data_IF_244413046657
#
_entry.id   IF_244413046657
#
_cell.length_a   1.000
_cell.length_b   1.000
_cell.length_c   1.000
_cell.angle_alpha   90.00
_cell.angle_beta   90.00
_cell.angle_gamma   90.00
#
_symmetry.space_group_name_H-M   'P 1'
#
loop_
_entity.id
_entity.type
_entity.pdbx_description
1 polymer ?
#
# COMPACT_ATOMS: atom_id res chain seq x y z
N UNK A 1 13.18 -16.42 1.65
CA UNK A 1 12.03 -17.48 2.77
C UNK A 1 10.64 -17.17 1.78
N UNK A 2 10.25 -18.40 0.90
CA UNK A 2 9.21 -18.29 0.33
C UNK A 2 8.00 -17.68 1.59
N UNK A 3 6.75 -16.83 1.13
CA UNK A 3 5.98 -16.72 1.79
C UNK A 3 4.95 -17.52 1.66
N UNK A 4 4.67 -18.56 2.33
CA UNK A 4 3.21 -19.37 1.68
C UNK A 4 1.80 -19.18 2.25
N UNK A 5 1.40 -18.33 2.78
CA UNK A 5 0.44 -17.85 2.92
C UNK A 5 -0.09 -16.47 2.54
N UNK A 6 -1.59 -15.91 1.64
CA UNK A 6 -2.45 -15.27 0.90
C UNK A 6 -2.60 -14.42 2.18
N UNK A 7 -2.22 -14.23 3.08
CA UNK A 7 -2.36 -13.30 4.29
C UNK A 7 -1.56 -11.88 4.90
N UNK A 8 -2.38 -11.50 5.00
CA UNK A 8 -1.82 -9.79 6.00
C UNK A 8 -1.57 -10.33 7.13
N UNK A 9 0.43 -9.54 7.24
CA UNK A 9 0.59 -10.23 8.79
C UNK A 9 0.92 -8.67 9.31
N UNK A 10 0.46 -8.65 10.22
CA UNK A 10 -0.02 -7.32 11.07
C UNK A 10 1.03 -7.80 12.83
N UNK A 11 1.60 -6.84 12.98
CA UNK A 11 2.73 -7.27 13.83
C UNK A 11 2.74 -5.97 15.22
N UNK A 12 2.09 -6.27 16.18
CA UNK A 12 1.90 -5.08 17.31
C UNK A 12 3.42 -5.21 17.86
N UNK A 13 3.98 -3.82 17.90
CA UNK A 13 5.45 -3.59 18.41
C UNK A 13 5.22 -2.72 19.42
N UNK A 14 4.93 -2.52 20.49
CA UNK A 14 4.59 -1.27 21.53
C UNK A 14 3.75 -0.63 20.66
N UNK A 15 3.90 0.08 20.77
CA UNK A 15 2.32 1.17 20.39
C UNK A 15 2.06 1.19 18.91
N UNK A 16 2.88 0.36 17.98
CA UNK A 16 2.68 0.65 16.62
C UNK A 16 2.48 -0.86 16.39
N UNK A 17 1.54 -0.91 15.56
CA UNK A 17 1.64 -1.91 14.13
C UNK A 17 2.77 -1.98 13.04
N UNK A 18 3.34 -2.90 12.74
CA UNK A 18 4.23 -3.00 11.66
C UNK A 18 3.92 -3.82 10.74
N UNK A 19 3.96 -3.86 9.75
CA UNK A 19 3.42 -4.60 8.67
C UNK A 19 4.59 -4.34 7.13
N UNK A 20 5.50 -5.79 6.51
CA UNK A 20 6.60 -6.10 6.46
C UNK A 20 6.16 -6.43 4.81
N UNK A 21 7.05 -6.39 3.54
CA UNK A 21 7.24 -6.66 1.86
C UNK A 21 5.81 -6.42 1.54
N UNK A 22 5.63 -7.61 0.96
CA UNK A 22 4.40 -7.38 -0.13
C UNK A 22 2.64 -6.94 0.52
N UNK A 23 2.78 -7.37 2.07
CA UNK A 23 1.58 -6.85 3.11
C UNK A 23 1.33 -5.40 3.18
N UNK A 24 2.95 -5.05 2.75
CA UNK A 24 2.93 -3.56 2.87
C UNK A 24 2.71 -2.48 2.10
N UNK A 25 2.83 -3.48 0.90
CA UNK A 25 1.74 -2.81 -0.24
C UNK A 25 0.83 -2.81 -0.16
N UNK A 26 -0.71 -3.70 0.53
CA UNK A 26 -1.83 -4.16 0.29
C UNK A 26 -2.38 -2.93 1.53
N UNK A 27 -0.88 -2.50 2.57
CA UNK A 27 -1.38 -1.75 3.20
C UNK A 27 -1.90 -0.55 3.38
N UNK A 28 -0.42 0.22 2.07
CA UNK A 28 -0.25 1.39 1.82
C UNK A 28 -1.16 1.60 0.55
N UNK A 29 -1.68 0.58 0.03
CA UNK A 29 -2.99 0.88 -1.13
C UNK A 29 -3.99 0.97 -0.82
N UNK A 30 -4.12 0.47 0.42
CA UNK A 30 -6.20 0.75 1.19
C UNK A 30 -5.85 2.13 1.87
N UNK A 31 -4.67 1.82 2.41
CA UNK A 31 -4.57 3.48 3.84
C UNK A 31 -4.19 4.55 3.05
N UNK A 32 -3.49 4.08 2.10
CA UNK A 32 -2.74 5.89 1.51
C UNK A 32 -1.60 5.63 2.51
N UNK A 33 -0.74 4.51 3.06
CA UNK A 33 0.22 5.12 4.24
C UNK A 33 1.34 4.93 3.15
N UNK A 34 2.48 5.43 3.68
CA UNK A 34 4.33 5.51 3.12
C UNK A 34 4.90 4.24 3.32
N UNK A 35 5.42 3.58 2.60
CA UNK A 35 6.27 2.47 2.86
C UNK A 35 7.35 3.00 2.87
N UNK A 36 8.51 2.93 3.75
CA UNK A 36 9.35 2.92 3.98
C UNK A 36 10.71 1.90 4.71
N UNK A 37 11.51 1.37 3.92
CA UNK A 37 12.65 0.10 4.15
C UNK A 37 11.27 -1.30 4.16
N UNK A 38 10.68 -1.60 3.06
CA UNK A 38 9.60 -2.22 2.75
C UNK A 38 8.77 -3.04 3.61
N UNK A 39 8.47 -1.34 4.93
CA UNK A 39 7.49 -1.63 6.11
C UNK A 39 6.66 -0.49 5.74
N UNK A 40 5.10 -0.52 6.05
CA UNK A 40 4.34 -0.10 6.52
C UNK A 40 4.02 -0.03 8.04
N UNK A 41 3.81 1.23 8.87
CA UNK A 41 4.20 1.14 10.16
C UNK A 41 2.72 2.18 10.90
N UNK A 42 1.72 1.79 11.86
CA UNK A 42 0.65 3.07 11.99
C UNK A 42 0.77 3.01 13.46
N UNK A 43 -0.14 3.67 13.96
CA UNK A 43 0.21 3.62 15.82
C UNK A 43 -1.71 2.29 15.79
N UNK A 44 -1.09 1.58 17.02
CA UNK A 44 -2.55 0.47 17.57
C UNK A 44 -3.44 0.54 17.78
N UNK A 45 -3.91 2.31 18.30
CA UNK A 45 -5.14 2.56 18.46
C UNK A 45 -5.81 2.76 16.46
N UNK A 46 -5.41 2.65 15.49
CA UNK A 46 -5.74 2.61 14.42
C UNK A 46 -6.42 1.26 13.68
N UNK A 47 -6.01 0.02 14.39
CA UNK A 47 -5.87 -1.34 13.73
C UNK A 47 -7.16 -1.45 13.77
N UNK A 48 -8.04 -1.69 14.07
CA UNK A 48 -9.55 -1.73 14.12
C UNK A 48 -9.85 -1.14 12.53
N UNK A 49 -9.28 -0.16 12.29
CA UNK A 49 -9.68 0.94 11.06
C UNK A 49 -9.25 -0.02 9.68
N UNK A 50 -7.66 -0.37 10.01
CA UNK A 50 -7.23 -1.21 9.31
C UNK A 50 -7.92 -2.48 9.10
N UNK A 51 -8.45 -3.51 9.85
CA UNK A 51 -9.16 -4.47 10.04
C UNK A 51 -10.32 -4.61 9.20
N UNK A 52 -10.91 -3.35 9.28
CA UNK A 52 -12.49 -2.97 8.76
C UNK A 52 -11.93 -2.87 7.50
N UNK A 53 -10.72 -2.36 6.93
CA UNK A 53 -10.73 -1.97 5.58
C UNK A 53 -10.40 -3.42 4.61
N UNK A 54 -9.80 -4.44 5.45
CA UNK A 54 -9.36 -5.80 5.22
C UNK A 54 -9.96 -6.67 4.85
N UNK A 55 -11.33 -6.60 6.03
CA UNK A 55 -12.80 -7.13 6.09
C UNK A 55 -13.50 -7.08 4.65
N UNK A 56 -13.66 -5.32 4.42
CA UNK A 56 -13.95 -4.62 3.16
C UNK A 56 -14.01 -5.21 2.02
N UNK A 57 -12.81 -5.98 2.05
CA UNK A 57 -12.17 -6.29 0.65
C UNK A 57 -12.01 -7.68 0.26
N UNK A 58 -12.67 -8.27 1.67
CA UNK A 58 -11.81 -10.14 1.55
C UNK A 58 -10.91 -10.41 2.11
N UNK A 59 -9.88 -9.87 2.81
CA UNK A 59 -8.63 -10.15 3.05
C UNK A 59 -8.34 -10.92 3.88
N UNK A 60 -7.86 -11.98 3.93
CA UNK A 60 -7.03 -13.14 4.77
C UNK A 60 -6.12 -11.87 5.58
N UNK A 61 -5.85 -12.40 7.13
CA UNK A 61 -4.72 -11.46 7.90
C UNK A 61 -4.78 -12.18 9.32
N UNK A 62 -3.51 -11.64 9.74
CA UNK A 62 -3.11 -12.74 11.05
C UNK A 62 -2.26 -11.49 11.93
N UNK A 63 -2.94 -11.09 13.31
CA UNK A 63 -2.42 -10.37 14.36
C UNK A 63 -1.78 -11.07 15.03
N UNK A 64 -0.16 -10.84 15.06
CA UNK A 64 0.31 -11.19 16.39
C UNK A 64 0.21 -9.83 17.43
N UNK A 65 -0.17 -9.97 18.70
CA UNK A 65 -0.53 -9.05 19.40
C UNK A 65 0.81 -9.09 20.61
N UNK A 66 1.02 -7.75 20.93
CA UNK A 66 2.41 -7.68 21.80
C UNK A 66 2.30 -8.56 23.22
N UNK A 67 1.08 -9.24 23.62
CA UNK A 67 1.02 -10.60 24.52
C UNK A 67 1.21 -11.85 24.42
N UNK A 68 1.49 -12.14 22.83
CA UNK A 68 1.85 -13.03 22.15
C UNK A 68 0.36 -13.91 21.84
N UNK A 69 -0.82 -13.21 21.79
CA UNK A 69 -2.25 -13.21 21.58
C UNK A 69 -2.08 -13.99 19.58
N UNK A 70 -3.04 -14.39 19.40
CA UNK A 70 -3.00 -14.18 17.33
C UNK A 70 -4.27 -13.79 17.51
N UNK A 71 -4.61 -13.30 16.25
CA UNK A 71 -6.09 -13.13 15.58
C UNK A 71 -5.96 -13.06 14.31
N UNK A 72 -7.14 -14.00 13.85
CA UNK A 72 -7.10 -14.82 12.18
C UNK A 72 -8.39 -14.49 11.69
N UNK A 73 -8.35 -14.27 10.72
CA UNK A 73 -9.41 -14.24 9.67
C UNK A 73 -9.29 -14.83 8.46
N UNK A 74 -9.92 -15.86 7.88
CA UNK A 74 -9.81 -16.66 6.32
C UNK A 74 -11.20 -16.45 5.97
N UNK A 75 -11.05 -15.80 4.54
CA UNK A 75 -12.06 -15.66 3.73
C UNK A 75 -12.25 -16.83 2.60
N UNK A 76 -11.13 -17.92 3.05
CA UNK A 76 -11.44 -19.54 2.23
C UNK A 76 -10.90 -18.92 0.48
N UNK A 77 -11.97 -19.50 -0.40
CA UNK A 77 -12.32 -19.23 -1.40
C UNK A 77 -13.00 -17.43 -1.87
N UNK A 78 -13.02 -16.61 -1.19
CA UNK A 78 -12.63 -15.33 -1.10
C UNK A 78 -12.18 -14.72 -1.41
N UNK A 79 -11.08 -14.80 -0.75
CA UNK A 79 -9.93 -13.97 -0.18
C UNK A 79 -9.15 -13.44 -1.67
N UNK A 80 -9.13 -12.02 -0.94
CA UNK A 80 -8.92 -10.97 -2.62
C UNK A 80 -7.47 -10.76 -2.59
N UNK A 81 -6.23 -10.71 -1.54
CA UNK A 81 -5.11 -10.86 -1.18
C UNK A 81 -4.17 -10.40 -2.33
N UNK A 82 -4.48 -11.95 -3.22
CA UNK A 82 -3.69 -11.62 -4.84
C UNK A 82 -3.77 -10.60 -5.59
N UNK A 83 -5.08 -10.33 -5.64
CA UNK A 83 -6.15 -9.29 -6.99
C UNK A 83 -5.58 -7.94 -5.98
N UNK A 84 -5.68 -7.74 -4.99
CA UNK A 84 -5.32 -6.07 -3.97
C UNK A 84 -3.58 -5.97 -4.16
N UNK A 85 -2.94 -7.10 -3.75
CA UNK A 85 -1.25 -6.54 -4.19
C UNK A 85 -1.13 -6.55 -5.27
N UNK A 86 -1.86 -6.85 -6.53
CA UNK A 86 -1.46 -6.57 -7.88
C UNK A 86 -1.78 -5.46 -8.63
N UNK A 87 -3.16 -4.96 -8.12
CA UNK A 87 -3.51 -3.72 -7.95
C UNK A 87 -2.55 -2.59 -7.13
N UNK A 88 -2.45 -2.83 -5.36
CA UNK A 88 -1.17 -2.30 -5.10
C UNK A 88 0.02 -2.06 -5.17
N UNK A 89 0.63 -3.01 -6.22
CA UNK A 89 1.89 -3.02 -6.82
C UNK A 89 1.78 -2.34 -8.38
N UNK A 90 0.90 -2.15 -9.11
CA UNK A 90 1.06 -1.11 -10.14
C UNK A 90 0.30 0.33 -9.87
N UNK A 91 -0.45 0.68 -8.37
CA UNK A 91 -0.59 1.89 -8.27
C UNK A 91 0.79 2.54 -7.61
N UNK A 92 1.53 1.63 -6.88
CA UNK A 92 2.85 2.27 -6.49
C UNK A 92 3.81 2.97 -7.82
N UNK A 93 4.27 1.51 -8.44
CA UNK A 93 4.69 2.22 -9.84
C UNK A 93 4.56 3.54 -10.45
N UNK A 94 3.29 3.37 -10.30
CA UNK A 94 2.55 4.74 -11.27
C UNK A 94 2.92 5.53 -10.32
N UNK A 95 2.80 5.65 -9.05
CA UNK A 95 3.34 6.45 -8.32
C UNK A 95 4.61 7.62 -8.18
N UNK A 96 5.85 5.95 -8.31
CA UNK A 96 6.90 6.25 -8.27
C UNK A 96 7.29 6.82 -9.66
N UNK A 97 6.91 6.82 -11.05
CA UNK A 97 7.02 6.66 -12.04
C UNK A 97 6.95 8.66 -12.03
N UNK A 98 5.67 8.78 -11.20
CA UNK A 98 5.23 10.19 -11.55
C UNK A 98 6.11 11.14 -10.74
N UNK A 99 6.37 10.50 -9.60
CA UNK A 99 7.69 11.33 -8.02
C UNK A 99 8.90 11.61 -9.10
N UNK A 100 9.49 10.44 -9.79
CA UNK A 100 10.67 10.78 -10.71
C UNK A 100 10.22 11.68 -12.12
N UNK A 101 9.05 11.96 -12.21
CA UNK A 101 8.91 12.86 -13.79
C UNK A 101 9.52 14.09 -13.01
N UNK A 102 8.59 14.40 -11.98
CA UNK A 102 9.01 15.95 -11.30
C UNK A 102 9.93 16.95 -10.98
N UNK A 103 10.95 16.06 -10.38
CA UNK A 103 11.99 17.07 -10.98
C UNK A 103 13.04 16.82 -12.31
N UNK A 104 12.34 16.07 -12.68
CA UNK A 104 12.84 16.30 -14.52
C UNK A 104 12.37 17.38 -14.99
N UNK A 105 11.35 17.61 -15.01
CA UNK A 105 10.34 19.04 -15.56
C UNK A 105 11.05 20.17 -14.49
N UNK A 106 11.63 19.68 -13.99
CA UNK A 106 12.15 21.09 -12.75
C UNK A 106 13.57 21.79 -13.95
N UNK A 107 14.15 21.07 -13.94
CA UNK A 107 15.76 21.12 -14.92
C UNK A 107 15.04 20.99 -16.90
N UNK A 108 14.31 21.18 -17.16
CA UNK A 108 13.82 21.43 -18.24
C UNK A 108 13.90 22.63 -18.98
N UNK A 109 14.19 22.46 -20.57
CA UNK A 109 14.17 23.92 -21.28
C UNK A 109 12.69 24.35 -21.54
N UNK A 110 12.42 25.76 -21.35
CA UNK A 110 11.04 26.57 -21.18
C UNK A 110 10.17 25.54 -22.32
N UNK A 111 10.92 25.87 -23.81
CA UNK A 111 10.09 25.07 -24.98
C UNK A 111 9.72 23.97 -24.71
N UNK A 112 9.89 22.88 -24.08
CA UNK A 112 9.82 21.22 -23.57
C UNK A 112 8.33 21.44 -22.48
N UNK A 113 9.31 21.82 -21.48
CA UNK A 113 8.07 22.30 -20.62
C UNK A 113 6.73 22.58 -20.24
N UNK A 114 6.77 23.64 -22.52
CA UNK A 114 5.35 24.15 -21.99
C UNK A 114 4.51 22.91 -23.23
N UNK A 115 5.57 22.63 -23.96
CA UNK A 115 4.27 21.39 -24.91
C UNK A 115 4.09 20.08 -23.61
N UNK A 116 4.96 19.60 -22.81
CA UNK A 116 4.29 18.61 -22.00
C UNK A 116 3.20 19.20 -20.99
N UNK A 117 3.37 20.85 -20.45
CA UNK A 117 2.05 20.84 -19.65
C UNK A 117 1.18 21.37 -20.40
N UNK A 118 1.06 21.57 -21.90
CA UNK A 118 -0.12 21.44 -22.80
C UNK A 118 -0.86 20.23 -23.10
N UNK A 119 -0.28 19.03 -23.33
CA UNK A 119 -0.72 17.61 -23.26
C UNK A 119 -1.43 17.52 -22.10
N UNK A 120 -0.61 17.77 -20.75
CA UNK A 120 -1.06 17.16 -19.34
C UNK A 120 -2.78 17.59 -19.37
N UNK A 121 -2.61 19.22 -19.60
CA UNK A 121 -3.81 20.30 -19.41
C UNK A 121 -5.05 19.32 -20.40
N UNK A 122 -4.73 18.89 -21.30
CA UNK A 122 -5.78 18.46 -22.90
C UNK A 122 -6.42 17.22 -22.03
N UNK A 123 -5.24 16.07 -21.19
CA UNK A 123 -5.84 15.06 -20.51
C UNK A 123 -6.49 15.07 -19.36
N UNK A 124 -6.05 16.18 -18.84
CA UNK A 124 -7.05 16.43 -17.13
C UNK A 124 -8.15 16.99 -17.09
N UNK A 125 -8.60 17.81 -18.24
CA UNK A 125 -9.50 18.97 -18.41
C UNK A 125 -10.35 18.54 -19.34
N UNK A 126 -9.88 17.10 -19.86
CA UNK A 126 -11.39 16.42 -20.59
C UNK A 126 -12.01 15.17 -19.90
#
# INVERSE_FOLDING_TARGET
>A
MKKSSDYVLLREIGKFVSVFDEDSIIISYLMGYKIVNSKVGFPSNVLVKVINKLEDNNINYLIKYKDNKEDKKDFNKNNNYKKILEKGKKVLELREMKDNITPKLEILEIEKLEKIVKYINEVVNE
#
